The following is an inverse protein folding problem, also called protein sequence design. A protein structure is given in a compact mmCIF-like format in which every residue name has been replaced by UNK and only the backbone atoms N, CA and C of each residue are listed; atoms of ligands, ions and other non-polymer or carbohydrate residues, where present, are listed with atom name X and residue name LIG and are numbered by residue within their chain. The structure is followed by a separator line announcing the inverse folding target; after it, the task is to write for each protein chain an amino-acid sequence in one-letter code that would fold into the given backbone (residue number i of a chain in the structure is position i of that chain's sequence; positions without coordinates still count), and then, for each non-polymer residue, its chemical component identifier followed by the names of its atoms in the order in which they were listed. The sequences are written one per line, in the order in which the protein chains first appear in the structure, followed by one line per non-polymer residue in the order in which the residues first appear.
data_IF_183191924434
#
_entry.id   IF_183191924434
#
_cell.length_a   1.000
_cell.length_b   1.000
_cell.length_c   1.000
_cell.angle_alpha   90.00
_cell.angle_beta   90.00
_cell.angle_gamma   90.00
#
_symmetry.space_group_name_H-M   'P 1'
#
loop_
_entity.id
_entity.type
_entity.pdbx_description
1 polymer ?
#
# COMPACT_ATOMS: atom_id res chain seq x y z
N UNK A 1 14.99 -44.88 5.41
CA UNK A 1 15.22 -43.42 5.83
C UNK A 1 15.83 -42.46 4.88
N UNK A 2 14.69 -41.66 5.03
CA UNK A 2 15.81 -41.23 3.73
C UNK A 2 16.56 -39.62 4.10
N UNK A 3 17.64 -40.14 3.50
CA UNK A 3 19.24 -39.52 3.62
C UNK A 3 18.65 -37.98 3.97
N UNK A 4 19.77 -37.47 4.87
CA UNK A 4 19.49 -36.05 5.35
C UNK A 4 19.74 -34.82 4.20
N UNK A 5 20.58 -35.16 3.35
CA UNK A 5 20.39 -34.66 1.85
C UNK A 5 19.17 -34.09 1.30
N UNK A 6 18.31 -35.22 1.41
CA UNK A 6 16.90 -35.35 0.55
C UNK A 6 16.16 -34.16 1.43
N UNK A 7 16.03 -33.76 2.72
CA UNK A 7 15.46 -33.34 3.48
C UNK A 7 16.37 -31.79 3.15
N UNK A 8 17.11 -31.76 3.26
CA UNK A 8 18.01 -30.35 2.95
C UNK A 8 17.76 -29.72 1.38
N UNK A 9 17.48 -30.60 0.80
CA UNK A 9 17.14 -30.25 -0.99
C UNK A 9 15.49 -29.82 -0.88
N UNK A 10 14.54 -30.70 -0.11
CA UNK A 10 12.99 -30.47 0.09
C UNK A 10 13.24 -29.11 0.82
N UNK A 11 14.15 -28.60 1.83
CA UNK A 11 13.83 -27.17 2.22
C UNK A 11 14.43 -25.80 1.41
N UNK A 12 15.16 -26.05 0.95
CA UNK A 12 15.83 -25.13 -0.25
C UNK A 12 14.78 -25.16 -1.66
N UNK A 13 14.44 -26.13 -1.74
CA UNK A 13 13.26 -26.48 -3.17
C UNK A 13 12.30 -25.63 -3.34
N UNK A 14 11.72 -25.38 -1.98
CA UNK A 14 10.20 -24.85 -1.48
C UNK A 14 9.91 -23.23 -1.55
N UNK A 15 11.17 -22.18 -1.95
CA UNK A 15 11.24 -21.08 -1.30
C UNK A 15 11.23 -19.97 -2.83
N UNK A 16 11.14 -20.26 -3.57
CA UNK A 16 11.55 -19.51 -5.26
C UNK A 16 10.16 -19.42 -5.44
N UNK A 17 9.03 -19.68 -5.29
CA UNK A 17 7.69 -19.20 -5.25
C UNK A 17 7.23 -18.42 -4.94
N UNK A 18 7.18 -17.17 -4.64
CA UNK A 18 6.82 -16.00 -4.09
C UNK A 18 6.04 -15.88 -5.49
N UNK A 19 4.68 -15.47 -5.34
CA UNK A 19 4.13 -14.88 -6.43
C UNK A 19 4.48 -13.51 -6.56
N UNK A 20 4.69 -13.07 -7.80
CA UNK A 20 4.77 -11.52 -7.75
C UNK A 20 3.65 -10.81 -7.75
N UNK A 21 3.87 -9.72 -6.62
CA UNK A 21 2.80 -9.33 -6.52
C UNK A 21 2.25 -8.46 -7.82
N UNK A 22 0.80 -8.18 -8.21
CA UNK A 22 0.37 -7.39 -9.66
C UNK A 22 0.45 -6.37 -9.28
N UNK A 23 1.16 -5.41 -9.94
CA UNK A 23 0.61 -3.91 -9.98
C UNK A 23 -0.53 -3.20 -9.19
N UNK A 24 -0.64 -2.62 -8.44
CA UNK A 24 -1.56 -1.66 -8.18
C UNK A 24 -2.16 -0.93 -8.85
N UNK A 25 -3.48 -0.42 -8.86
CA UNK A 25 -3.94 0.13 -9.74
C UNK A 25 -3.58 1.68 -8.59
N UNK A 26 -4.14 3.16 -9.66
CA UNK A 26 -3.85 4.33 -9.41
C UNK A 26 -4.06 4.46 -7.88
N UNK A 27 -6.02 4.11 -8.09
CA UNK A 27 -6.71 4.35 -6.77
C UNK A 27 -6.23 3.90 -5.99
N UNK A 28 -5.78 2.36 -6.10
CA UNK A 28 -5.53 2.05 -4.67
C UNK A 28 -3.74 2.31 -4.40
N UNK A 29 -3.16 2.64 -4.97
CA UNK A 29 -1.50 3.40 -4.35
C UNK A 29 -2.21 4.82 -3.93
N UNK A 30 -2.68 4.91 -4.16
CA UNK A 30 -3.76 6.33 -3.41
C UNK A 30 -4.09 6.12 -2.01
N UNK A 31 -4.48 5.17 -2.13
CA UNK A 31 -5.39 4.75 -0.49
C UNK A 31 -4.04 4.39 -0.11
N UNK A 32 -3.45 3.36 -0.22
CA UNK A 32 -2.32 2.98 0.30
C UNK A 32 -1.56 3.91 1.19
N UNK A 33 -0.90 5.31 0.26
CA UNK A 33 -0.04 6.16 0.46
C UNK A 33 -1.00 7.00 1.42
N UNK A 34 -2.22 7.33 1.77
CA UNK A 34 -3.00 8.03 2.52
C UNK A 34 -2.62 7.08 3.59
N UNK A 35 -2.89 6.16 3.38
CA UNK A 35 -3.49 4.90 4.95
C UNK A 35 -1.61 4.61 6.05
N UNK A 36 -0.91 4.67 4.52
CA UNK A 36 0.65 4.84 4.97
C UNK A 36 1.02 6.24 6.06
N UNK A 37 0.61 7.38 5.44
CA UNK A 37 0.55 8.79 6.40
C UNK A 37 0.00 8.77 7.80
N UNK A 38 -1.76 8.30 7.87
CA UNK A 38 -2.67 7.93 9.10
C UNK A 38 -1.95 7.19 9.91
N UNK A 39 -0.72 6.18 9.51
CA UNK A 39 -0.23 5.16 10.65
C UNK A 39 1.05 5.88 11.23
N UNK A 40 1.37 6.96 10.60
CA UNK A 40 2.46 7.71 11.88
C UNK A 40 2.47 8.02 13.01
N UNK A 41 3.02 8.12 14.01
CA UNK A 41 2.98 8.10 15.50
C UNK A 41 2.46 9.50 15.53
N UNK A 42 2.80 10.68 15.13
CA UNK A 42 2.73 12.14 15.28
C UNK A 42 1.25 12.73 14.54
N UNK A 43 0.75 11.88 14.15
CA UNK A 43 -0.62 11.57 13.60
C UNK A 43 -1.62 11.68 14.26
N UNK A 44 -2.53 12.62 15.09
CA UNK A 44 -3.65 12.82 15.86
C UNK A 44 -5.01 12.47 14.98
N UNK A 45 -4.99 12.65 13.73
CA UNK A 45 -6.15 12.98 13.23
C UNK A 45 -6.38 11.88 11.81
N UNK A 46 -7.21 11.33 11.82
CA UNK A 46 -7.17 10.88 10.19
C UNK A 46 -7.49 12.26 9.09
N UNK A 47 -6.50 11.64 7.98
CA UNK A 47 -6.43 12.36 6.41
C UNK A 47 -7.06 12.04 5.70
N UNK A 48 -7.84 12.46 4.87
CA UNK A 48 -8.43 12.12 3.77
C UNK A 48 -7.70 12.66 2.25
N UNK A 49 -8.34 11.91 1.01
CA UNK A 49 -7.98 12.68 -0.13
C UNK A 49 -8.67 14.04 -0.31
N UNK A 50 -7.69 15.16 -0.72
CA UNK A 50 -8.82 16.42 -1.09
C UNK A 50 -8.89 16.31 -2.29
N UNK A 51 -7.98 16.04 -2.78
CA UNK A 51 -7.67 16.39 -4.62
C UNK A 51 -6.42 15.32 -5.20
N UNK A 52 -6.81 14.62 -6.12
CA UNK A 52 -5.48 13.98 -7.07
C UNK A 52 -5.01 14.66 -8.24
N UNK A 53 -3.89 14.61 -9.28
CA UNK A 53 -3.95 14.81 -10.33
C UNK A 53 -4.71 13.40 -11.25
N UNK A 54 -5.35 13.46 -12.13
CA UNK A 54 -5.58 12.42 -13.57
C UNK A 54 -4.71 11.17 -13.13
N UNK A 55 -5.83 10.21 -13.32
CA UNK A 55 -4.38 9.23 -13.27
C UNK A 55 -3.72 9.30 -15.36
N UNK A 56 -2.06 8.70 -15.04
CA UNK A 56 -1.38 8.64 -15.58
C UNK A 56 -2.13 7.81 -17.21
N UNK A 57 -1.93 8.24 -17.97
CA UNK A 57 -2.42 7.46 -19.84
C UNK A 57 -1.82 5.95 -19.46
N UNK A 58 -2.54 5.24 -19.88
CA UNK A 58 -2.08 3.67 -20.16
C UNK A 58 -0.93 3.48 -21.04
N UNK A 59 -0.23 2.36 -20.53
CA UNK A 59 1.25 2.65 -21.00
C UNK A 59 2.57 3.48 -20.35
N UNK A 60 2.32 3.89 -19.15
CA UNK A 60 3.21 4.71 -18.58
C UNK A 60 3.87 3.50 -17.72
N UNK A 61 5.51 3.07 -17.95
CA UNK A 61 6.09 2.22 -18.06
C UNK A 61 6.10 1.93 -15.98
N UNK A 62 5.57 0.91 -15.49
CA UNK A 62 5.52 0.41 -14.32
C UNK A 62 6.87 -0.39 -14.06
N UNK A 63 7.88 -0.53 -14.63
CA UNK A 63 9.16 -0.97 -14.09
C UNK A 63 10.11 0.20 -13.20
N UNK A 64 9.45 1.61 -13.11
CA UNK A 64 10.01 2.91 -12.35
C UNK A 64 9.13 3.11 -11.24
N UNK A 65 9.54 3.33 -9.94
CA UNK A 65 8.77 3.81 -8.94
C UNK A 65 8.01 5.55 -9.63
N UNK A 66 6.64 5.81 -9.41
CA UNK A 66 6.20 6.50 -10.00
C UNK A 66 5.87 7.39 -8.87
N UNK A 67 6.30 8.52 -9.47
CA UNK A 67 5.80 10.31 -8.32
C UNK A 67 4.22 10.07 -8.57
N UNK A 68 3.71 10.65 -7.09
CA UNK A 68 1.61 10.56 -7.85
C UNK A 68 1.74 11.94 -6.65
N UNK A 69 1.09 12.74 -7.21
CA UNK A 69 0.81 14.75 -6.88
C UNK A 69 -0.65 14.18 -6.38
N UNK A 70 -0.92 14.30 -4.84
CA UNK A 70 -2.51 14.39 -4.40
C UNK A 70 -2.03 15.36 -3.06
N UNK A 71 -3.17 15.89 -2.87
CA UNK A 71 -3.43 16.66 -1.84
C UNK A 71 -3.95 15.57 -0.78
N UNK A 72 -4.14 15.97 0.66
CA UNK A 72 -4.52 15.27 1.31
C UNK A 72 -5.18 16.27 2.52
N UNK A 73 -6.22 16.19 3.27
CA UNK A 73 -6.52 16.99 4.45
C UNK A 73 -6.77 16.25 5.55
N UNK A 74 -7.01 17.09 6.94
CA UNK A 74 -7.24 16.48 8.22
C UNK A 74 -8.70 16.59 7.96
N UNK A 75 -8.71 15.19 8.72
CA UNK A 75 -10.67 15.26 9.38
C UNK A 75 -10.79 15.59 10.43
N UNK A 76 -12.01 15.33 11.04
CA UNK A 76 -12.76 15.35 12.87
C UNK A 76 -12.57 14.17 12.95
N UNK A 77 -11.91 12.93 12.73
CA UNK A 77 -11.46 11.90 13.43
C UNK A 77 -10.25 11.54 13.61
N UNK A 78 -10.46 11.39 14.74
CA UNK A 78 -9.22 11.06 15.48
C UNK A 78 -8.83 9.18 15.01
N UNK A 79 -7.71 9.43 14.94
CA UNK A 79 -6.91 8.14 14.25
C UNK A 79 -6.56 6.56 15.10
N UNK A 80 -7.23 7.29 16.43
CA UNK A 80 -7.29 6.03 17.30
C UNK A 80 -9.21 5.24 17.39
N UNK A 81 -9.86 6.63 16.72
CA UNK A 81 -11.65 5.76 16.45
C UNK A 81 -11.55 4.61 15.49
N UNK A 82 -10.09 4.17 14.92
CA UNK A 82 -10.68 3.50 13.59
C UNK A 82 -11.59 3.49 12.53
N UNK A 83 -11.65 4.59 12.60
CA UNK A 83 -12.42 5.05 11.94
C UNK A 83 -11.97 5.26 10.57
N UNK A 84 -12.95 4.77 8.91
CA UNK A 84 -12.73 4.95 7.89
C UNK A 84 -12.41 6.30 7.70
N UNK A 85 -11.41 6.82 6.58
CA UNK A 85 -11.15 7.90 6.26
C UNK A 85 -12.40 9.08 5.14
N UNK A 86 -13.04 7.55 4.46
CA UNK A 86 -14.14 8.27 3.53
C UNK A 86 -15.35 8.73 4.48
N UNK A 87 -15.70 8.14 5.21
CA UNK A 87 -16.90 8.54 6.63
C UNK A 87 -16.85 9.51 7.39
N UNK A 88 -15.26 10.13 7.50
CA UNK A 88 -14.74 11.43 8.24
C UNK A 88 -15.66 12.70 7.74
N UNK A 89 -15.68 13.58 8.20
CA UNK A 89 -15.89 15.32 7.30
C UNK A 89 -14.87 15.61 8.16
N UNK A 90 -14.41 16.77 7.11
CA UNK A 90 -13.29 17.66 6.84
C UNK A 90 -13.07 18.30 8.38
#
# INVERSE_FOLDING_TARGET
MPSSWVLVLAVLGGACALPVPAPLAYTQALAQAIDSFNQRPDVQNVFRLLSADPEPAPGVQLSSPQRLNFTIMETRCPVRSGARPDTCEF
#
